data_IF_335382225509
#
_entry.id   IF_335382225509
#
_cell.length_a   1.000
_cell.length_b   1.000
_cell.length_c   1.000
_cell.angle_alpha   90.00
_cell.angle_beta   90.00
_cell.angle_gamma   90.00
#
_symmetry.space_group_name_H-M   'P 1'
#
loop_
_entity.id
_entity.type
_entity.pdbx_description
1 polymer ?
#
# COMPACT_ATOMS: atom_id res chain seq x y z
N UNK A 1 -6.30 -7.07 -15.43
CA UNK A 1 -4.10 -6.13 -15.66
C UNK A 1 -3.76 -6.45 -14.37
N UNK A 2 -2.72 -6.94 -14.56
CA UNK A 2 -1.62 -7.62 -13.56
C UNK A 2 -1.76 -6.23 -12.71
N UNK A 3 -0.88 -6.56 -11.25
CA UNK A 3 -0.93 -5.54 -10.27
C UNK A 3 0.09 -5.14 -10.45
N UNK A 4 1.37 -5.24 -10.75
CA UNK A 4 2.32 -4.21 -11.11
C UNK A 4 2.53 -3.56 -12.29
N UNK A 5 1.54 -3.60 -13.41
CA UNK A 5 0.52 -2.96 -14.59
C UNK A 5 0.05 -1.76 -14.09
N UNK A 6 -1.03 -2.05 -13.04
CA UNK A 6 -1.64 -1.12 -12.28
C UNK A 6 -1.21 -0.27 -11.03
N UNK A 7 0.04 -0.98 -10.26
CA UNK A 7 0.71 0.33 -9.74
C UNK A 7 1.35 1.30 -10.44
N UNK A 8 2.21 0.88 -11.62
CA UNK A 8 3.09 1.07 -12.59
C UNK A 8 1.74 2.69 -13.25
N UNK A 9 0.55 2.36 -13.42
CA UNK A 9 -0.08 3.12 -14.14
C UNK A 9 -0.76 4.27 -13.39
N UNK A 10 -1.24 3.79 -12.14
CA UNK A 10 -1.16 4.16 -10.99
C UNK A 10 -0.53 5.83 -10.13
N UNK A 11 0.82 4.73 -10.39
CA UNK A 11 2.10 6.34 -9.82
C UNK A 11 2.26 7.27 -11.01
N UNK A 12 1.79 6.59 -12.44
CA UNK A 12 2.07 8.24 -13.73
C UNK A 12 0.63 9.13 -13.46
N UNK A 13 -0.22 8.44 -13.11
CA UNK A 13 -1.18 9.04 -13.13
C UNK A 13 -1.88 10.31 -12.03
N UNK A 14 -0.67 9.81 -11.02
CA UNK A 14 -0.54 10.71 -10.19
C UNK A 14 0.67 11.23 -9.58
N UNK A 15 1.94 11.50 -10.72
CA UNK A 15 2.75 12.58 -10.67
C UNK A 15 2.41 14.02 -10.60
N UNK A 16 2.68 14.88 -10.31
CA UNK A 16 2.23 15.97 -10.28
C UNK A 16 3.47 17.12 -10.51
N UNK A 17 4.78 16.57 -10.59
CA UNK A 17 6.03 16.88 -10.74
C UNK A 17 6.91 16.79 -9.32
N UNK A 18 6.15 17.28 -8.56
CA UNK A 18 6.80 17.15 -6.65
C UNK A 18 6.60 16.14 -6.33
N UNK A 19 5.58 15.19 -6.14
CA UNK A 19 5.42 14.27 -5.43
C UNK A 19 6.43 12.77 -5.79
N UNK A 20 6.43 12.40 -7.02
CA UNK A 20 7.30 11.83 -7.92
C UNK A 20 9.08 11.53 -7.56
N UNK A 21 8.97 13.18 -6.62
CA UNK A 21 10.64 13.22 -5.79
C UNK A 21 10.59 13.14 -4.48
N UNK A 22 9.77 12.47 -4.18
CA UNK A 22 9.47 12.35 -2.56
C UNK A 22 9.43 10.71 -2.78
N UNK A 23 9.75 9.80 -1.53
CA UNK A 23 9.61 8.34 -1.49
C UNK A 23 8.25 7.96 -1.96
N UNK A 24 7.63 7.94 -2.85
CA UNK A 24 5.97 7.99 -3.41
C UNK A 24 5.67 6.69 -2.62
N UNK A 25 6.69 5.35 -3.37
CA UNK A 25 6.12 4.27 -3.04
C UNK A 25 7.54 2.74 -2.83
N UNK A 26 7.19 2.56 -1.37
CA UNK A 26 8.39 2.15 -1.14
C UNK A 26 8.19 0.78 -0.61
N UNK A 27 8.79 -0.53 -1.55
CA UNK A 27 8.99 -1.50 -1.12
C UNK A 27 9.99 -2.72 -0.45
N UNK A 28 9.90 -1.94 1.08
CA UNK A 28 10.84 -2.83 1.70
C UNK A 28 10.72 -4.54 2.60
N UNK A 29 12.24 -4.61 2.68
CA UNK A 29 11.89 -6.11 3.49
C UNK A 29 11.87 -5.72 4.95
N UNK A 30 11.30 -6.85 5.82
CA UNK A 30 11.31 -6.32 7.06
C UNK A 30 12.68 -7.73 7.94
N UNK A 31 12.81 -7.44 9.17
CA UNK A 31 13.67 -8.22 9.89
C UNK A 31 13.03 -9.26 10.17
N UNK A 32 12.57 -10.11 10.28
CA UNK A 32 11.32 -10.89 9.69
C UNK A 32 11.27 -10.83 8.36
N UNK A 33 11.45 -12.31 7.79
CA UNK A 33 11.15 -12.49 6.53
C UNK A 33 9.77 -12.31 6.05
N UNK A 34 9.87 -11.12 5.30
CA UNK A 34 8.51 -10.04 5.16
C UNK A 34 8.99 -9.35 4.16
N UNK A 35 7.79 -8.72 3.38
CA UNK A 35 7.48 -7.62 3.01
C UNK A 35 6.74 -6.12 3.44
N UNK A 36 7.09 -5.14 3.27
CA UNK A 36 6.78 -3.53 3.91
C UNK A 36 6.09 -3.01 2.87
N UNK A 37 5.09 -2.85 2.96
CA UNK A 37 4.90 -1.53 1.14
C UNK A 37 4.99 -0.51 2.29
N UNK A 38 5.03 0.69 1.93
CA UNK A 38 4.55 2.02 2.15
C UNK A 38 4.49 2.88 0.90
N UNK A 39 2.88 3.88 1.13
CA UNK A 39 2.94 4.25 -0.43
C UNK A 39 2.25 5.91 0.43
N UNK A 40 2.73 6.49 0.28
CA UNK A 40 1.99 8.01 -0.16
C UNK A 40 0.74 8.13 -0.89
N UNK A 41 -0.32 8.83 -0.02
CA UNK A 41 -1.64 8.57 -0.35
C UNK A 41 -2.04 10.33 -0.23
N UNK A 42 -1.34 11.35 0.14
CA UNK A 42 -1.43 12.53 0.51
C UNK A 42 -2.08 13.11 -0.61
N UNK A 43 -1.93 12.80 -2.17
CA UNK A 43 -2.71 13.28 -3.36
C UNK A 43 -4.08 12.77 -3.54
N UNK A 44 -4.20 11.90 -2.99
CA UNK A 44 -5.45 10.64 -2.98
C UNK A 44 -6.39 11.48 -2.66
N UNK A 45 -7.81 11.22 -2.87
CA UNK A 45 -9.27 11.03 -2.26
C UNK A 45 -9.17 10.45 -0.60
N UNK A 46 -8.15 9.27 -0.37
CA UNK A 46 -8.21 8.79 0.99
C UNK A 46 -7.16 9.46 1.80
N UNK A 47 -6.64 10.79 1.45
CA UNK A 47 -5.47 11.29 2.30
C UNK A 47 -5.93 11.66 3.62
N UNK A 48 -7.00 11.61 4.19
CA UNK A 48 -7.76 12.32 5.64
C UNK A 48 -8.36 11.15 6.14
N UNK A 49 -8.01 9.74 5.47
CA UNK A 49 -8.49 8.14 6.00
C UNK A 49 -7.51 8.13 7.39
N UNK A 50 -7.52 7.72 8.50
CA UNK A 50 -6.91 7.14 9.31
C UNK A 50 -6.95 5.65 9.58
N UNK A 51 -6.54 4.50 9.74
CA UNK A 51 -6.85 2.92 10.24
C UNK A 51 -5.54 2.73 11.14
N UNK A 52 -6.26 2.55 12.39
CA UNK A 52 -4.91 2.32 12.92
C UNK A 52 -4.45 0.41 12.84
N UNK A 53 -3.21 0.41 12.94
CA UNK A 53 -2.75 -1.17 12.58
C UNK A 53 -3.96 -2.16 12.98
N UNK A 54 -4.37 -2.61 11.48
CA UNK A 54 -4.75 -3.76 11.90
C UNK A 54 -3.94 -5.18 11.21
N UNK A 55 -3.83 -5.95 12.20
CA UNK A 55 -3.15 -7.42 12.00
C UNK A 55 -4.21 -8.60 11.48
N UNK A 56 -4.22 -9.38 10.65
CA UNK A 56 -4.80 -10.75 10.34
C UNK A 56 -3.68 -11.90 10.39
N UNK A 57 -3.49 -12.16 11.34
CA UNK A 57 -2.61 -13.80 11.48
C UNK A 57 -3.15 -14.91 11.17
N UNK A 58 -3.39 -15.79 10.49
CA UNK A 58 -3.85 -16.83 10.33
C UNK A 58 -2.70 -17.95 10.77
N UNK A 59 -1.24 -17.85 10.55
CA UNK A 59 0.03 -18.19 11.34
C UNK A 59 0.77 -17.70 10.96
N UNK A 60 1.96 -17.86 11.40
CA UNK A 60 3.50 -17.08 11.18
C UNK A 60 4.10 -17.40 10.18
N UNK A 61 3.39 -17.69 8.59
CA UNK A 61 3.68 -17.72 7.61
C UNK A 61 2.79 -17.20 6.60
N UNK A 62 1.48 -17.17 7.25
CA UNK A 62 0.52 -16.19 7.06
C UNK A 62 -0.56 -15.46 7.20
N UNK A 63 0.48 -14.24 7.40
CA UNK A 63 -0.11 -13.07 8.18
C UNK A 63 0.40 -11.68 7.21
N UNK A 64 -1.01 -10.44 7.33
CA UNK A 64 -0.62 -9.60 7.35
C UNK A 64 -1.42 -8.39 8.29
N UNK A 65 -0.74 -7.22 8.15
CA UNK A 65 -1.23 -5.83 8.58
C UNK A 65 -1.37 -4.64 8.04
N UNK A 66 -2.11 -3.85 8.19
CA UNK A 66 -2.37 -2.87 7.30
C UNK A 66 -2.78 -1.32 8.50
N UNK A 67 -1.95 -0.42 8.20
CA UNK A 67 -2.38 0.40 9.12
C UNK A 67 -2.59 1.86 7.66
N UNK A 68 -3.28 3.31 7.88
CA UNK A 68 -3.01 4.20 7.14
C UNK A 68 -2.71 5.41 8.77
N UNK A 69 -2.01 6.19 8.58
CA UNK A 69 -1.17 7.36 9.15
C UNK A 69 -0.67 8.04 8.54
N UNK A 70 -0.79 9.65 9.13
CA UNK A 70 0.27 10.53 8.39
C UNK A 70 -0.18 10.72 6.98
N UNK A 71 -1.35 10.87 5.94
CA UNK A 71 -1.37 10.29 4.93
C UNK A 71 -0.57 9.06 4.04
N UNK A 72 0.12 8.36 4.93
CA UNK A 72 0.36 6.83 4.24
C UNK A 72 -0.28 5.48 4.71
N UNK A 73 -0.39 4.86 3.51
CA UNK A 73 -0.94 3.57 3.36
C UNK A 73 0.86 2.58 3.83
N UNK A 74 0.67 1.89 4.95
CA UNK A 74 1.65 0.91 5.00
C UNK A 74 0.92 -0.28 5.56
N UNK A 75 1.36 -1.12 4.45
CA UNK A 75 1.02 -2.68 4.71
C UNK A 75 2.04 -3.73 4.72
N UNK A 76 2.12 -4.53 5.63
CA UNK A 76 3.50 -5.98 5.69
C UNK A 76 2.98 -7.03 5.85
N UNK A 77 3.29 -7.92 5.19
CA UNK A 77 3.04 -9.41 5.46
C UNK A 77 4.40 -10.48 4.98
N UNK A 78 4.10 -11.66 5.68
CA UNK A 78 4.95 -12.81 4.72
C UNK A 78 5.89 -12.72 3.33
N UNK A 79 6.71 -13.55 3.18
CA UNK A 79 7.09 -13.30 1.99
C UNK A 79 6.74 -13.68 0.51
N UNK A 80 5.34 -14.22 0.81
CA UNK A 80 4.41 -14.80 -0.10
C UNK A 80 3.57 -13.62 -0.35
N UNK A 81 3.68 -12.83 0.15
CA UNK A 81 2.57 -11.80 0.52
C UNK A 81 3.10 -10.49 -0.43
N UNK A 82 3.78 -9.97 -0.97
CA UNK A 82 3.83 -8.23 -2.03
C UNK A 82 2.59 -8.31 -2.83
N UNK A 83 2.39 -9.17 -3.81
CA UNK A 83 1.23 -9.10 -4.74
C UNK A 83 -0.16 -8.72 -3.94
N UNK A 84 -0.46 -9.50 -3.03
CA UNK A 84 -1.22 -9.23 -1.79
C UNK A 84 -1.46 -7.76 -1.73
N UNK A 85 -0.39 -7.34 -0.99
CA UNK A 85 -0.07 -5.90 -0.11
C UNK A 85 -0.78 -4.89 -0.90
N UNK A 86 -0.25 -5.38 -2.45
CA UNK A 86 -0.40 -4.46 -3.51
C UNK A 86 -2.08 -4.47 -4.01
N UNK A 87 -2.34 -5.54 -3.49
CA UNK A 87 -3.96 -5.59 -4.54
C UNK A 87 -4.26 -4.96 -3.25
N UNK A 88 -4.30 -5.24 -1.98
CA UNK A 88 -4.96 -4.50 -0.70
C UNK A 88 -5.29 -3.21 -1.29
N UNK A 89 -4.02 -2.59 -1.36
CA UNK A 89 -3.93 -0.88 -1.77
C UNK A 89 -5.11 -0.44 -2.77
N UNK A 90 -4.42 -1.35 -3.93
CA UNK A 90 -5.25 -1.00 -5.25
C UNK A 90 -7.07 -1.63 -5.00
N UNK A 91 -7.32 -2.24 -4.36
CA UNK A 91 -8.60 -2.59 -3.72
C UNK A 91 -9.33 -1.23 -2.83
N UNK A 92 -8.68 -0.63 -2.06
CA UNK A 92 -8.89 0.59 -1.30
C UNK A 92 -9.06 1.80 -2.48
N UNK A 93 -7.93 1.94 -2.84
CA UNK A 93 -8.53 3.11 -4.08
C UNK A 93 -9.79 2.91 -4.67
N UNK A 94 -9.93 1.23 -5.54
CA UNK A 94 -11.05 1.33 -6.22
C UNK A 94 -12.67 1.24 -5.36
N UNK A 95 -12.54 1.09 -4.00
CA UNK A 95 -13.78 1.28 -3.42
C UNK A 95 -14.34 2.70 -2.58
N UNK A 96 -13.36 3.38 -3.26
CA UNK A 96 -13.26 5.18 -2.20
C UNK A 96 -13.60 5.83 -4.13
N UNK A 97 -12.90 5.22 -4.73
CA UNK A 97 -13.06 6.42 -6.03
C UNK A 97 -14.19 6.05 -7.13
N UNK A 98 -14.76 4.66 -6.67
CA UNK A 98 -16.01 4.27 -6.99
C UNK A 98 -17.68 4.41 -6.65
N UNK A 99 -17.02 5.20 -5.59
CA UNK A 99 -18.74 5.31 -4.57
C UNK A 99 -18.96 7.55 -5.48
#
# INVERSE_FOLDING_TARGET
>A
MDILDWIQDWFKENCDGDWESSDAIQINTLDRPGWEVEIDISNTSIASMELDWILNETSKQDWYGVKIEDQKFTAAGDPGKLKFLLGLFKEMIDKIENQ
#
